data_IF_926234732947
#
_entry.id   IF_926234732947
#
_cell.length_a   1.000
_cell.length_b   1.000
_cell.length_c   1.000
_cell.angle_alpha   90.00
_cell.angle_beta   90.00
_cell.angle_gamma   90.00
#
_symmetry.space_group_name_H-M   'P 1'
#
loop_
_entity.id
_entity.type
_entity.pdbx_description
1 polymer ?
#
# COMPACT_ATOMS: atom_id res chain seq x y z
N UNK A 1 -18.62 26.30 24.10
CA UNK A 1 -18.35 24.94 23.97
C UNK A 1 -18.67 24.21 22.68
N UNK A 2 -17.20 23.54 22.09
CA UNK A 2 -17.39 22.91 20.76
C UNK A 2 -17.72 21.39 21.32
N UNK A 3 -18.84 21.11 20.90
CA UNK A 3 -19.00 19.34 20.86
C UNK A 3 -17.64 18.24 20.30
N UNK A 4 -17.31 17.62 21.09
CA UNK A 4 -16.34 16.69 20.84
C UNK A 4 -16.75 15.83 19.56
N UNK A 5 -15.07 16.14 18.93
CA UNK A 5 -15.35 15.68 17.56
C UNK A 5 -15.77 14.35 17.36
N UNK A 6 -16.73 13.70 16.59
CA UNK A 6 -16.89 12.29 16.35
C UNK A 6 -15.75 11.55 15.79
N UNK A 7 -15.45 10.61 16.39
CA UNK A 7 -14.59 9.60 16.20
C UNK A 7 -14.55 9.00 14.51
N UNK A 8 -15.83 8.48 14.16
CA UNK A 8 -16.12 8.19 12.94
C UNK A 8 -16.64 9.08 11.73
N UNK A 9 -16.40 8.85 10.58
CA UNK A 9 -16.81 9.61 9.34
C UNK A 9 -17.96 9.19 9.09
N UNK A 10 -19.01 9.76 8.70
CA UNK A 10 -20.67 9.32 7.92
C UNK A 10 -20.53 10.13 6.95
N UNK A 11 -19.85 11.34 6.37
CA UNK A 11 -19.93 11.81 4.88
C UNK A 11 -19.37 11.06 4.09
N UNK A 12 -19.88 11.11 3.04
CA UNK A 12 -19.66 10.50 1.76
C UNK A 12 -18.74 11.83 1.09
N UNK A 13 -17.23 11.63 1.09
CA UNK A 13 -16.29 11.93 0.00
C UNK A 13 -16.45 11.76 -1.12
N UNK A 14 -16.39 13.09 -2.22
CA UNK A 14 -16.15 12.93 -3.81
C UNK A 14 -15.23 13.27 -3.71
N UNK A 15 -14.69 13.47 -4.96
CA UNK A 15 -13.49 13.66 -5.37
C UNK A 15 -12.87 15.35 -5.04
N UNK A 16 -13.72 16.26 -5.32
CA UNK A 16 -13.76 17.57 -4.62
C UNK A 16 -13.51 17.77 -3.52
N UNK A 17 -14.12 16.81 -2.50
CA UNK A 17 -13.97 16.97 -1.19
C UNK A 17 -12.81 16.34 -0.57
N UNK A 18 -12.41 15.21 -1.26
CA UNK A 18 -11.08 14.88 -1.62
C UNK A 18 -10.39 15.55 -1.25
N UNK A 19 -9.89 16.35 -2.81
CA UNK A 19 -9.22 17.41 -2.94
C UNK A 19 -9.05 18.46 -1.74
N UNK A 20 -10.18 18.98 -1.77
CA UNK A 20 -10.42 20.12 -0.31
C UNK A 20 -9.95 19.39 0.98
N UNK A 21 -9.84 18.97 1.65
CA UNK A 21 -9.22 17.78 2.79
C UNK A 21 -7.76 17.71 2.01
N UNK A 22 -7.64 17.12 1.44
CA UNK A 22 -6.01 17.19 1.23
C UNK A 22 -4.98 18.16 1.47
N UNK A 23 -5.38 19.53 0.32
CA UNK A 23 -5.01 20.67 0.50
C UNK A 23 -4.91 21.48 1.74
N UNK A 24 -5.98 21.39 2.48
CA UNK A 24 -6.00 21.46 4.43
C UNK A 24 -4.94 20.99 4.83
N UNK A 25 -4.88 19.42 4.56
CA UNK A 25 -3.83 18.53 5.59
C UNK A 25 -2.12 19.20 4.59
N UNK A 26 -2.09 19.27 3.52
CA UNK A 26 -0.68 19.96 2.86
C UNK A 26 -0.29 20.77 3.55
N UNK A 27 -1.26 22.19 3.76
CA UNK A 27 -0.63 23.13 4.43
C UNK A 27 -0.68 23.19 5.90
N UNK A 28 -1.16 22.08 6.60
CA UNK A 28 -0.69 22.05 8.27
C UNK A 28 0.54 21.24 8.00
N UNK A 29 0.58 19.94 7.20
CA UNK A 29 2.08 19.11 7.17
C UNK A 29 3.01 19.96 6.86
N UNK A 30 2.72 20.95 6.08
CA UNK A 30 4.23 21.50 5.17
C UNK A 30 4.73 22.29 6.88
N UNK A 31 3.65 23.31 7.86
CA UNK A 31 4.09 23.85 8.42
C UNK A 31 4.26 23.35 10.12
N UNK A 32 3.72 21.62 10.34
CA UNK A 32 4.19 21.21 10.89
C UNK A 32 5.89 20.24 10.52
N UNK A 33 6.14 19.75 9.30
CA UNK A 33 6.81 19.03 8.94
C UNK A 33 8.39 19.71 8.36
N UNK A 34 8.40 20.73 7.90
CA UNK A 34 8.98 21.95 7.20
C UNK A 34 9.09 21.54 5.88
N UNK A 35 8.68 20.41 5.55
CA UNK A 35 8.95 19.71 4.68
C UNK A 35 7.70 19.06 3.10
N UNK A 36 7.96 19.00 2.25
CA UNK A 36 6.74 17.76 1.48
C UNK A 36 7.04 16.38 1.85
N UNK A 37 5.84 16.10 3.06
CA UNK A 37 5.90 14.34 3.13
C UNK A 37 5.44 13.69 2.03
N UNK A 38 5.12 12.02 1.82
CA UNK A 38 4.78 11.23 1.23
C UNK A 38 3.76 10.66 2.21
N UNK A 39 2.62 10.06 2.10
CA UNK A 39 1.77 8.98 2.45
C UNK A 39 1.29 8.16 1.53
N UNK A 40 1.17 6.76 1.79
CA UNK A 40 0.92 5.47 0.91
C UNK A 40 -0.36 5.30 1.18
N UNK A 41 -1.52 5.12 0.32
CA UNK A 41 -2.69 4.98 0.54
C UNK A 41 -3.52 3.79 -0.53
N UNK A 42 -4.34 3.66 -0.20
CA UNK A 42 -4.90 2.06 -0.61
C UNK A 42 -7.03 2.68 -0.23
N UNK A 43 -8.06 1.37 -0.94
CA UNK A 43 -8.86 1.87 -0.70
C UNK A 43 -9.58 2.32 -1.44
N UNK A 44 -10.68 3.29 -1.12
CA UNK A 44 -11.92 3.87 -1.87
C UNK A 44 -11.37 5.09 -2.30
N UNK A 45 -10.32 5.98 -1.88
CA UNK A 45 -10.19 7.18 -1.96
C UNK A 45 -9.03 6.86 -3.51
N UNK A 46 -8.39 5.82 -3.75
CA UNK A 46 -7.58 5.93 -4.92
C UNK A 46 -8.36 5.50 -6.11
N UNK A 47 -9.31 5.32 -6.66
CA UNK A 47 -10.44 4.58 -7.22
C UNK A 47 -11.02 6.08 -7.46
N UNK A 48 -11.31 7.16 -6.59
CA UNK A 48 -11.86 8.53 -6.70
C UNK A 48 -10.44 9.49 -7.65
N UNK A 49 -9.54 9.59 -6.82
CA UNK A 49 -8.69 10.23 -7.33
C UNK A 49 -7.61 9.64 -8.28
N UNK A 50 -7.03 8.48 -8.35
CA UNK A 50 -6.49 8.28 -9.79
C UNK A 50 -7.27 8.47 -10.86
N UNK A 51 -6.27 9.50 -11.78
CA UNK A 51 -7.11 9.72 -13.08
C UNK A 51 -7.68 8.85 -13.45
N UNK A 52 -7.14 7.55 -14.34
CA UNK A 52 -7.21 6.76 -15.03
C UNK A 52 -8.48 5.79 -14.55
N UNK A 53 -8.50 5.46 -13.19
CA UNK A 53 -9.79 4.83 -12.28
C UNK A 53 -10.74 5.65 -11.98
N UNK A 54 -10.50 6.98 -11.87
CA UNK A 54 -11.56 7.60 -11.61
C UNK A 54 -12.64 7.94 -12.93
N UNK A 55 -12.06 7.80 -13.91
CA UNK A 55 -12.74 7.44 -15.31
C UNK A 55 -13.43 6.15 -15.82
N UNK A 56 -12.63 5.02 -15.28
CA UNK A 56 -13.04 3.97 -15.50
C UNK A 56 -14.00 3.04 -14.30
N UNK A 57 -14.01 3.03 -13.10
CA UNK A 57 -14.88 3.12 -12.33
C UNK A 57 -16.08 3.91 -12.18
N UNK A 58 -17.15 3.20 -11.47
CA UNK A 58 -18.52 3.55 -11.08
C UNK A 58 -18.45 4.48 -9.68
N UNK A 59 -17.21 4.25 -9.17
CA UNK A 59 -17.37 4.91 -7.51
C UNK A 59 -17.32 5.95 -7.82
N UNK A 60 -18.06 7.21 -7.20
CA UNK A 60 -17.97 8.54 -6.91
C UNK A 60 -17.94 9.16 -6.17
N UNK A 61 -17.74 8.32 -4.24
CA UNK A 61 -17.69 8.66 -3.08
C UNK A 61 -16.86 7.80 -2.35
N UNK A 62 -16.15 8.11 -1.48
CA UNK A 62 -15.69 7.23 -0.36
C UNK A 62 -16.05 7.39 1.11
N UNK A 63 -15.60 7.04 2.11
CA UNK A 63 -16.33 7.79 3.56
C UNK A 63 -14.63 7.88 3.81
N UNK A 64 -13.20 7.23 3.57
CA UNK A 64 -12.14 7.63 4.27
C UNK A 64 -11.09 7.39 3.26
N UNK A 65 -9.82 7.54 3.59
CA UNK A 65 -8.66 7.87 3.23
C UNK A 65 -7.89 6.53 3.65
N UNK A 66 -8.11 5.43 3.56
CA UNK A 66 -6.75 4.12 4.34
C UNK A 66 -5.60 4.82 3.91
N UNK A 67 -4.64 5.10 4.88
CA UNK A 67 -3.10 4.91 4.47
C UNK A 67 -2.46 4.48 5.62
N UNK A 68 -0.89 3.91 4.89
CA UNK A 68 -0.23 2.74 6.26
C UNK A 68 0.33 3.57 6.85
N UNK A 69 0.33 3.87 7.37
CA UNK A 69 1.01 4.31 9.22
C UNK A 69 1.89 4.03 9.57
N UNK A 70 2.23 2.86 9.49
CA UNK A 70 3.84 2.05 9.57
C UNK A 70 4.84 2.19 8.62
N UNK A 71 4.46 2.63 7.13
CA UNK A 71 5.38 3.38 6.12
C UNK A 71 5.93 4.63 6.66
N UNK A 72 4.67 5.08 6.89
CA UNK A 72 5.03 6.84 7.33
C UNK A 72 6.17 6.67 8.51
N UNK A 73 5.84 6.11 9.47
CA UNK A 73 6.61 5.88 10.91
C UNK A 73 8.04 5.77 10.61
N UNK A 74 8.05 4.42 9.84
CA UNK A 74 9.31 3.95 9.04
C UNK A 74 10.34 5.10 8.63
N UNK A 75 9.34 6.05 7.30
CA UNK A 75 10.56 6.97 7.38
C UNK A 75 11.28 8.06 8.14
N UNK A 76 10.23 8.69 8.80
CA UNK A 76 10.64 9.46 9.48
C UNK A 76 11.36 8.99 10.75
N UNK A 77 11.15 7.44 11.26
CA UNK A 77 12.23 7.57 12.35
C UNK A 77 13.65 7.06 12.06
N UNK A 78 13.51 7.05 10.77
CA UNK A 78 15.26 7.21 10.20
C UNK A 78 15.64 8.64 9.71
N UNK A 79 14.48 9.57 9.87
CA UNK A 79 15.31 10.85 9.89
C UNK A 79 15.35 11.20 11.26
N UNK A 80 15.24 10.40 12.49
CA UNK A 80 15.18 10.93 13.97
C UNK A 80 13.83 11.40 14.42
N UNK A 81 13.27 11.53 13.93
CA UNK A 81 11.67 11.98 14.18
C UNK A 81 11.02 10.95 14.63
N UNK A 82 10.70 11.08 16.34
CA UNK A 82 9.97 9.50 16.77
C UNK A 82 8.58 9.51 17.01
N UNK A 83 8.17 11.42 17.32
CA UNK A 83 7.12 11.14 17.29
C UNK A 83 5.88 11.93 15.97
N UNK A 84 6.39 11.45 14.78
CA UNK A 84 5.79 11.88 13.25
C UNK A 84 4.34 11.64 13.26
N UNK A 85 4.36 10.27 13.68
CA UNK A 85 2.72 9.88 13.53
C UNK A 85 2.02 10.47 14.42
N UNK A 86 2.18 11.07 15.72
CA UNK A 86 1.54 11.65 16.25
C UNK A 86 1.13 13.40 15.83
N UNK A 87 2.13 13.70 15.51
CA UNK A 87 2.49 15.25 14.86
C UNK A 87 1.26 14.87 13.50
N UNK A 88 1.48 14.20 12.72
CA UNK A 88 0.29 13.17 11.29
C UNK A 88 -1.00 13.51 12.07
N UNK A 89 -1.07 12.89 13.05
CA UNK A 89 -2.28 12.74 13.33
C UNK A 89 -3.31 14.32 14.41
N UNK A 90 -2.20 15.12 14.41
CA UNK A 90 -2.94 16.37 14.85
C UNK A 90 -3.26 16.93 13.91
N UNK A 91 -2.71 16.86 12.71
CA UNK A 91 -3.05 17.64 11.57
C UNK A 91 -4.35 17.17 10.90
N UNK A 92 -4.24 15.42 11.03
CA UNK A 92 -5.33 15.14 10.51
C UNK A 92 -6.60 14.93 11.18
N UNK A 93 -6.69 15.37 12.50
CA UNK A 93 -7.59 15.80 13.48
C UNK A 93 -7.83 17.51 13.32
N UNK A 94 -6.97 18.74 13.20
CA UNK A 94 -7.22 19.55 12.25
C UNK A 94 -8.28 20.24 11.20
N UNK A 95 -7.83 19.03 10.25
CA UNK A 95 -8.31 18.78 9.29
C UNK A 95 -9.95 18.37 9.28
N UNK A 96 -10.17 17.53 10.26
CA UNK A 96 -11.77 17.04 10.29
C UNK A 96 -12.32 17.81 11.57
N UNK A 97 -11.53 18.85 12.40
CA UNK A 97 -12.22 19.72 13.08
C UNK A 97 -12.76 20.71 12.01
N UNK A 98 -11.89 21.28 10.93
CA UNK A 98 -12.26 22.22 10.05
C UNK A 98 -13.40 21.80 9.03
N UNK A 99 -13.88 20.93 8.82
CA UNK A 99 -14.46 20.06 7.91
C UNK A 99 -15.84 19.35 8.60
N UNK A 100 -16.02 19.59 9.85
CA UNK A 100 -16.89 18.95 10.40
C UNK A 100 -16.83 17.30 10.28
N UNK A 101 -16.10 16.50 9.94
CA UNK A 101 -15.92 15.22 9.41
C UNK A 101 -15.50 14.12 10.60
N UNK A 102 -15.77 13.24 10.62
CA UNK A 102 -15.15 12.02 11.76
C UNK A 102 -12.99 12.12 11.86
N UNK A 103 -12.61 11.84 12.46
CA UNK A 103 -11.24 12.00 12.92
C UNK A 103 -10.81 10.50 11.84
N UNK A 104 -11.61 9.68 11.91
CA UNK A 104 -10.97 8.63 10.75
C UNK A 104 -11.22 8.48 9.44
N UNK A 105 -11.52 10.25 8.56
CA UNK A 105 -12.00 10.20 7.26
C UNK A 105 -10.53 9.96 6.72
N UNK A 106 -9.06 9.98 7.17
CA UNK A 106 -7.56 9.46 7.16
C UNK A 106 -7.56 8.26 8.04
N UNK A 107 -7.94 6.87 7.66
CA UNK A 107 -7.91 6.24 8.43
C UNK A 107 -7.04 5.40 8.34
N UNK A 108 -5.94 4.84 9.62
CA UNK A 108 -4.74 3.53 9.52
C UNK A 108 -5.18 1.96 10.18
N UNK A 109 -6.07 2.08 10.86
CA UNK A 109 -6.80 0.94 10.71
C UNK A 109 -6.49 -0.22 10.60
N UNK A 110 -7.04 -0.37 9.06
CA UNK A 110 -6.54 -1.37 7.80
C UNK A 110 -4.75 -1.54 8.06
N UNK A 111 -4.07 -1.15 8.59
CA UNK A 111 -2.46 -0.90 8.72
C UNK A 111 -2.24 -2.32 9.61
N UNK A 112 -3.49 -2.50 10.87
CA UNK A 112 -3.09 -4.04 10.98
C UNK A 112 -3.07 -5.03 11.00
N UNK A 113 -3.95 -5.17 9.79
CA UNK A 113 -4.13 -6.27 9.21
C UNK A 113 -2.98 -6.84 7.84
N UNK A 114 -2.18 -5.77 7.47
CA UNK A 114 -1.57 -5.74 6.45
C UNK A 114 -0.07 -6.75 6.96
N UNK A 115 0.41 -7.76 6.02
CA UNK A 115 1.20 -8.47 5.93
C UNK A 115 2.43 -7.86 6.38
N UNK A 116 3.93 -8.05 6.96
CA UNK A 116 5.20 -8.47 6.95
C UNK A 116 5.54 -9.28 6.04
N UNK A 117 6.80 -8.77 6.03
CA UNK A 117 7.72 -10.02 5.02
C UNK A 117 8.96 -10.28 5.64
N UNK A 118 9.94 -11.52 5.59
CA UNK A 118 10.83 -11.12 6.05
C UNK A 118 11.74 -11.36 4.65
N UNK A 119 12.94 -10.19 4.58
CA UNK A 119 14.09 -10.80 3.19
C UNK A 119 15.05 -12.00 3.26
N UNK A 120 15.98 -12.44 2.47
CA UNK A 120 16.45 -13.67 2.42
C UNK A 120 17.56 -13.32 3.63
N UNK A 121 17.92 -12.27 4.19
CA UNK A 121 18.48 -12.01 5.40
C UNK A 121 17.54 -12.50 6.86
N UNK A 122 16.38 -12.63 7.07
CA UNK A 122 15.66 -12.76 7.97
C UNK A 122 14.83 -11.56 8.50
N UNK A 123 15.21 -10.16 8.31
CA UNK A 123 15.08 -8.96 8.41
C UNK A 123 13.59 -8.84 8.30
N UNK A 124 12.44 -8.34 8.71
CA UNK A 124 11.30 -7.94 8.98
C UNK A 124 10.99 -6.52 7.98
N UNK A 125 9.96 -6.61 6.73
CA UNK A 125 10.08 -5.28 6.36
C UNK A 125 8.36 -5.27 5.54
N UNK A 126 8.10 -4.21 5.65
CA UNK A 126 6.70 -3.81 4.89
C UNK A 126 6.64 -4.29 3.40
N UNK A 127 6.35 -4.81 2.81
CA UNK A 127 6.22 -5.42 1.05
C UNK A 127 5.37 -4.43 0.58
N UNK A 128 4.17 -3.91 1.01
CA UNK A 128 3.25 -2.90 0.18
C UNK A 128 4.21 -1.75 0.45
N UNK A 129 4.22 -0.97 1.19
CA UNK A 129 5.41 -0.14 1.24
C UNK A 129 6.76 0.06 0.57
N UNK A 130 7.53 -1.12 0.59
CA UNK A 130 8.72 -1.30 -0.21
C UNK A 130 8.80 -1.39 -1.82
N UNK A 131 7.05 -1.93 -2.44
CA UNK A 131 6.87 -1.85 -3.43
C UNK A 131 6.20 -0.85 -4.31
N UNK A 132 5.75 0.20 -3.30
CA UNK A 132 4.59 1.00 -3.85
C UNK A 132 5.89 2.59 -3.45
N UNK A 133 7.09 2.35 -3.07
CA UNK A 133 8.03 3.42 -3.02
C UNK A 133 8.94 3.58 -3.99
N UNK A 134 8.73 2.32 -5.25
CA UNK A 134 9.68 2.47 -6.24
C UNK A 134 9.06 3.50 -7.21
N UNK A 135 10.14 4.29 -7.74
CA UNK A 135 10.28 5.08 -8.62
C UNK A 135 8.88 5.48 -9.87
N UNK A 136 8.90 3.68 -10.75
CA UNK A 136 7.77 3.58 -11.68
C UNK A 136 6.29 3.59 -11.11
N UNK A 137 6.44 2.95 -9.23
CA UNK A 137 5.04 3.47 -9.20
C UNK A 137 4.71 4.71 -8.98
N UNK A 138 5.74 5.73 -7.77
CA UNK A 138 5.44 7.24 -7.43
C UNK A 138 5.11 7.68 -8.85
N UNK A 139 5.32 7.11 -10.20
CA UNK A 139 5.45 8.61 -11.26
C UNK A 139 3.80 7.75 -12.01
N UNK A 140 3.74 6.57 -12.00
CA UNK A 140 2.22 6.01 -12.49
C UNK A 140 1.17 6.51 -11.82
N UNK A 141 1.56 6.19 -10.29
CA UNK A 141 0.23 6.01 -9.22
C UNK A 141 0.49 7.23 -8.12
N UNK A 142 0.65 8.39 -8.55
CA UNK A 142 0.89 9.38 -7.73
C UNK A 142 -0.63 10.29 -7.89
N UNK A 143 -1.66 10.05 -7.08
CA UNK A 143 -2.78 10.55 -7.23
C UNK A 143 -3.39 12.34 -6.88
N UNK A 144 -2.49 12.47 -5.95
CA UNK A 144 -2.66 13.77 -5.41
C UNK A 144 -1.09 14.76 -4.84
N UNK A 145 -0.87 15.61 -5.36
CA UNK A 145 0.57 16.71 -4.78
C UNK A 145 0.43 17.75 -4.74
N UNK A 146 0.93 18.57 -3.63
CA UNK A 146 1.02 20.00 -3.31
C UNK A 146 2.23 20.13 -2.64
N UNK A 147 2.89 21.42 -2.44
CA UNK A 147 4.08 21.81 -1.45
C UNK A 147 4.27 21.00 -0.48
N UNK A 148 3.19 20.91 0.58
CA UNK A 148 3.38 19.85 1.99
C UNK A 148 3.03 18.48 1.32
N UNK A 149 2.21 18.01 0.58
CA UNK A 149 1.76 16.60 0.42
C UNK A 149 2.21 15.89 -0.68
N UNK A 150 2.35 14.68 -0.84
CA UNK A 150 2.70 13.97 -2.35
C UNK A 150 1.79 12.64 -1.61
N UNK A 151 0.32 12.39 -1.85
CA UNK A 151 -0.36 10.68 -1.91
C UNK A 151 -0.11 9.61 -3.04
N UNK A 152 0.54 8.89 -2.61
CA UNK A 152 0.71 7.49 -3.90
C UNK A 152 0.01 6.51 -3.47
N UNK A 153 -0.63 5.95 -4.49
CA UNK A 153 -1.64 4.88 -4.40
C UNK A 153 -0.46 2.98 -4.11
N UNK A 154 -0.70 2.87 -3.72
CA UNK A 154 -0.41 1.37 -3.75
C UNK A 154 0.00 0.95 -4.65
N UNK A 155 1.04 0.24 -5.11
CA UNK A 155 0.79 -0.86 -6.49
C UNK A 155 -0.81 -1.58 -7.62
N UNK A 156 -0.91 -1.21 -8.10
CA UNK A 156 -2.31 -2.26 -8.52
C UNK A 156 -2.61 -3.73 -8.01
N UNK A 157 -1.27 -4.28 -8.23
CA UNK A 157 -1.56 -5.71 -7.40
C UNK A 157 -1.42 -5.20 -5.94
N UNK A 158 -0.81 -5.04 -5.04
CA UNK A 158 -0.89 -4.30 -3.77
C UNK A 158 -3.39 -4.23 -3.62
N UNK A 159 -2.98 -3.35 -4.63
CA UNK A 159 -4.92 -2.70 -4.17
C UNK A 159 -6.09 -3.88 -4.75
N UNK A 160 -5.38 -4.23 -5.92
CA UNK A 160 -6.11 -5.38 -6.60
C UNK A 160 -6.06 -7.13 -5.12
N UNK A 161 -5.28 -7.01 -4.53
CA UNK A 161 -5.27 -8.06 -3.37
C UNK A 161 -5.59 -8.01 -2.34
N UNK A 162 -5.63 -6.41 -2.23
CA UNK A 162 -6.36 -6.06 -0.57
C UNK A 162 -8.02 -5.86 -0.62
N UNK A 163 -8.65 -6.02 -1.56
CA UNK A 163 -9.90 -5.91 -2.28
C UNK A 163 -10.06 -7.11 -2.72
N UNK A 164 -9.35 -8.24 -3.32
CA UNK A 164 -9.57 -9.61 -3.11
C UNK A 164 -9.86 -10.47 -1.87
N UNK A 165 -9.54 -9.93 -0.42
CA UNK A 165 -9.66 -10.69 0.53
C UNK A 165 -10.54 -9.80 1.24
N UNK A 166 -11.22 -9.07 0.97
CA UNK A 166 -12.51 -8.50 1.61
C UNK A 166 -13.45 -8.17 0.96
N UNK A 167 -13.63 -8.41 -0.98
CA UNK A 167 -14.83 -8.75 -1.75
C UNK A 167 -15.96 -8.14 -1.54
N UNK A 168 -15.94 -7.19 -1.38
CA UNK A 168 -17.41 -6.63 -0.84
C UNK A 168 -17.70 -5.02 -1.09
N UNK A 169 -19.33 -4.89 -1.36
CA UNK A 169 -19.95 -3.72 -1.61
C UNK A 169 -18.97 -3.36 -2.80
N UNK A 170 -18.33 -2.19 -3.66
CA UNK A 170 -18.00 -1.69 -4.51
C UNK A 170 -16.38 -2.24 -5.03
N UNK A 171 -15.88 -3.33 -4.09
CA UNK A 171 -14.76 -3.85 -4.22
C UNK A 171 -14.31 -4.59 -6.03
N UNK A 172 -15.97 -5.60 -6.13
CA UNK A 172 -15.94 -5.76 -7.26
C UNK A 172 -15.34 -5.43 -8.65
N UNK A 173 -16.20 -4.11 -8.71
CA UNK A 173 -16.64 -3.02 -10.01
C UNK A 173 -14.94 -2.39 -9.63
N UNK A 174 -14.22 -1.92 -8.36
CA UNK A 174 -13.11 -1.60 -8.24
C UNK A 174 -11.64 -2.54 -9.25
N UNK A 175 -12.07 -3.79 -8.80
CA UNK A 175 -11.15 -4.82 -8.95
C UNK A 175 -11.02 -4.76 -10.92
N UNK A 176 -11.80 -4.75 -11.00
CA UNK A 176 -12.80 -4.80 -12.66
C UNK A 176 -11.23 -3.50 -13.40
N UNK A 177 -12.43 -2.26 -12.77
CA UNK A 177 -11.19 -1.05 -13.49
C UNK A 177 -9.81 -1.26 -12.90
N UNK A 178 -9.82 -1.75 -11.95
CA UNK A 178 -7.99 -2.01 -11.99
C UNK A 178 -7.28 -2.83 -12.76
N UNK A 179 -8.38 -3.73 -13.37
CA UNK A 179 -7.64 -5.02 -14.28
C UNK A 179 -7.71 -3.98 -15.75
N UNK A 180 -8.87 -3.69 -15.96
CA UNK A 180 -8.63 -2.69 -16.89
C UNK A 180 -7.88 -1.92 -17.19
N UNK A 181 -7.17 -1.21 -16.46
CA UNK A 181 -6.27 -0.20 -16.73
C UNK A 181 -5.16 -1.14 -16.70
N UNK A 182 -4.82 -1.90 -16.04
CA UNK A 182 -3.72 -2.66 -16.43
C UNK A 182 -3.63 -3.38 -17.79
N UNK A 183 -4.59 -4.04 -18.48
CA UNK A 183 -5.23 -3.88 -20.03
C UNK A 183 -4.60 -3.05 -20.75
N UNK A 184 -4.73 -1.76 -20.19
CA UNK A 184 -4.58 -0.38 -20.87
C UNK A 184 -3.26 -0.27 -21.23
N UNK A 185 -2.33 -0.35 -19.77
CA UNK A 185 -0.98 -0.27 -19.64
C UNK A 185 0.17 -1.33 -20.39
N UNK A 186 -0.63 -2.37 -20.16
CA UNK A 186 0.46 -3.44 -20.58
C UNK A 186 -0.33 -4.99 -21.67
N UNK A 187 -1.51 -4.09 -22.17
CA UNK A 187 -1.71 -5.29 -23.09
C UNK A 187 -2.48 -6.67 -22.71
N UNK A 188 -2.65 -7.00 -21.31
CA UNK A 188 -2.96 -7.98 -20.28
C UNK A 188 -3.97 -8.50 -20.92
N UNK A 189 -4.07 -9.37 -21.34
CA UNK A 189 -5.48 -10.04 -21.41
C UNK A 189 -6.07 -11.19 -20.05
N UNK A 190 -6.72 -10.94 -19.68
CA UNK A 190 -7.06 -11.10 -18.06
C UNK A 190 -7.70 -12.64 -18.15
N UNK A 191 -7.16 -13.57 -18.01
CA UNK A 191 -7.80 -14.90 -17.42
C UNK A 191 -7.67 -15.61 -15.56
N UNK A 192 -8.45 -16.24 -15.34
CA UNK A 192 -8.62 -16.26 -13.78
C UNK A 192 -7.15 -16.89 -13.50
N UNK A 193 -6.55 -18.01 -14.39
CA UNK A 193 -5.04 -17.99 -13.83
C UNK A 193 -3.89 -16.97 -14.14
N UNK A 194 -3.99 -16.37 -14.95
CA UNK A 194 -3.71 -14.86 -14.68
C UNK A 194 -2.98 -14.54 -13.71
N UNK A 195 -4.85 -13.70 -13.35
CA UNK A 195 -5.00 -13.42 -12.11
C UNK A 195 -4.71 -13.93 -10.36
N UNK A 196 -4.62 -15.30 -10.73
CA UNK A 196 -4.22 -15.97 -9.59
C UNK A 196 -2.64 -16.02 -9.60
N UNK A 197 -2.37 -16.45 -10.20
CA UNK A 197 -0.85 -16.10 -10.65
C UNK A 197 -0.51 -15.26 -10.42
N UNK A 198 -0.92 -14.04 -11.11
CA UNK A 198 0.11 -12.69 -11.13
C UNK A 198 0.08 -12.11 -8.61
N UNK A 199 -1.62 -12.22 -8.71
CA UNK A 199 -1.61 -12.04 -6.77
C UNK A 199 -0.87 -13.01 -6.38
N UNK A 200 -0.67 -14.25 -6.60
CA UNK A 200 0.24 -14.79 -5.31
C UNK A 200 1.84 -14.74 -5.70
N UNK A 201 2.40 -14.24 -7.27
CA UNK A 201 3.95 -14.17 -7.12
C UNK A 201 3.68 -12.51 -6.56
N UNK A 202 2.86 -11.74 -6.72
CA UNK A 202 3.69 -10.44 -6.43
C UNK A 202 3.15 -9.99 -4.72
N UNK A 203 1.90 -10.90 -4.32
CA UNK A 203 1.31 -10.29 -3.12
C UNK A 203 2.04 -11.63 -2.21
N UNK A 204 2.81 -12.64 -2.82
CA UNK A 204 2.73 -13.56 -1.71
C UNK A 204 3.11 -13.49 0.16
N UNK A 205 3.45 -12.07 0.23
CA UNK A 205 3.45 -11.92 2.21
C UNK A 205 1.48 -12.45 2.38
N UNK A 206 1.21 -12.14 1.81
CA UNK A 206 -0.80 -12.41 1.75
C UNK A 206 -1.02 -14.14 2.25
N UNK A 207 0.07 -15.07 2.03
CA UNK A 207 0.18 -16.26 2.14
C UNK A 207 -0.70 -17.08 1.82
N UNK A 208 -0.88 -16.85 0.93
CA UNK A 208 -1.97 -17.58 -0.40
C UNK A 208 -1.40 -18.91 -0.74
N UNK A 209 -0.40 -19.25 -0.15
CA UNK A 209 0.04 -21.03 -0.33
C UNK A 209 -0.33 -21.57 0.48
N UNK A 210 -0.45 -21.23 1.59
CA UNK A 210 -0.83 -21.14 3.13
C UNK A 210 -2.54 -21.33 3.12
N UNK A 211 -3.22 -21.04 2.12
CA UNK A 211 -4.54 -20.87 2.73
C UNK A 211 -5.37 -22.19 2.52
N UNK A 212 -6.20 -22.33 3.72
CA UNK A 212 -7.11 -23.78 3.51
C UNK A 212 -7.68 -23.74 2.53
N UNK A 213 -8.54 -25.36 2.44
CA UNK A 213 -9.14 -25.76 0.82
C UNK A 213 -10.00 -24.50 0.48
N UNK A 214 -11.02 -24.57 0.94
CA UNK A 214 -12.23 -23.22 1.30
C UNK A 214 -11.90 -21.70 1.10
N UNK A 215 -10.32 -21.09 1.80
CA UNK A 215 -10.49 -20.26 1.55
C UNK A 215 -9.46 -19.83 0.03
N UNK A 216 -8.92 -20.67 -0.12
CA UNK A 216 -8.74 -20.97 -1.51
C UNK A 216 -9.34 -20.94 -2.41
N UNK A 217 -10.59 -21.91 -2.58
CA UNK A 217 -12.04 -21.64 -3.56
C UNK A 217 -12.27 -20.50 -2.74
N UNK A 218 -12.67 -20.24 -2.16
CA UNK A 218 -13.33 -18.63 -2.11
C UNK A 218 -12.25 -17.50 -2.71
N UNK A 219 -10.93 -17.75 -2.47
CA UNK A 219 -10.25 -16.69 -3.55
C UNK A 219 -10.59 -16.95 -4.70
N UNK A 220 -10.23 -18.15 -5.65
CA UNK A 220 -10.57 -18.30 -7.36
C UNK A 220 -12.04 -18.09 -7.24
N UNK A 221 -13.08 -18.33 -6.42
CA UNK A 221 -14.31 -17.46 -7.34
C UNK A 221 -14.70 -16.12 -7.22
N UNK A 222 -13.80 -15.34 -6.26
CA UNK A 222 -13.88 -14.00 -6.29
C UNK A 222 -12.93 -13.49 -7.74
N UNK A 223 -12.01 -14.19 -8.02
CA UNK A 223 -11.01 -14.21 -9.35
C UNK A 223 -11.60 -14.06 -10.26
N UNK A 224 -12.40 -15.60 -10.71
CA UNK A 224 -13.60 -15.90 -11.98
C UNK A 224 -14.35 -14.86 -11.69
N UNK A 225 -15.36 -14.19 -10.69
CA UNK A 225 -15.89 -13.27 -10.58
C UNK A 225 -15.33 -11.79 -11.10
N UNK A 226 -15.12 -11.48 -11.08
CA UNK A 226 -14.01 -10.54 -11.29
C UNK A 226 -13.39 -10.49 -12.98
N UNK A 227 -12.58 -11.40 -13.11
CA UNK A 227 -12.54 -11.87 -14.92
C UNK A 227 -13.75 -11.98 -15.68
N UNK A 228 -14.46 -12.52 -15.01
CA UNK A 228 -15.95 -12.63 -15.99
C UNK A 228 -16.40 -11.12 -15.87
N UNK A 229 -16.56 -10.36 -14.78
CA UNK A 229 -17.35 -8.93 -15.11
C UNK A 229 -16.76 -8.04 -16.12
N UNK A 230 -15.28 -8.21 -16.08
CA UNK A 230 -14.42 -7.72 -16.71
C UNK A 230 -14.38 -7.85 -18.71
N UNK A 231 -14.63 -9.15 -18.95
CA UNK A 231 -15.56 -9.41 -19.98
C UNK A 231 -16.54 -9.18 -20.45
N UNK A 232 -17.82 -9.30 -19.57
CA UNK A 232 -19.04 -8.71 -19.56
C UNK A 232 -19.20 -7.42 -20.04
N UNK A 233 -18.18 -6.40 -19.47
CA UNK A 233 -18.59 -5.14 -19.44
C UNK A 233 -18.57 -4.58 -20.90
N UNK A 234 -19.50 -3.64 -21.39
CA UNK A 234 -19.29 -3.01 -22.62
C UNK A 234 -18.69 -2.24 -22.95
N UNK A 235 -17.81 -2.03 -22.22
CA UNK A 235 -16.98 -0.40 -22.04
C UNK A 235 -15.81 -1.41 -22.96
N UNK A 236 -15.54 -3.00 -23.13
CA UNK A 236 -14.37 -3.88 -23.98
C UNK A 236 -14.57 -3.83 -24.98
N UNK A 237 -15.84 -3.73 -25.85
CA UNK A 237 -16.45 -3.66 -26.81
C UNK A 237 -15.33 -2.69 -27.88
N UNK A 238 -14.45 -3.18 -28.68
CA UNK A 238 -13.70 -2.55 -29.74
C UNK A 238 -14.44 -1.30 -29.86
N UNK A 239 -13.96 -0.19 -29.64
CA UNK A 239 -14.39 1.31 -29.89
C UNK A 239 -14.08 0.82 -31.01
N UNK A 240 -14.93 0.89 -32.35
CA UNK A 240 -14.85 1.71 -33.57
C UNK A 240 -14.43 2.45 -33.22
N UNK A 241 -13.04 3.02 -34.01
CA UNK A 241 -12.50 4.40 -34.21
C UNK A 241 -13.58 4.48 -34.78
N UNK A 242 -14.33 5.61 -34.54
CA UNK A 242 -15.40 6.52 -35.11
C UNK A 242 -13.89 7.18 -35.94
N UNK A 243 -14.16 6.57 -37.30
CA UNK A 243 -13.33 7.58 -38.65
C UNK A 243 -14.06 9.06 -38.70
N UNK A 244 -14.42 9.96 -37.48
CA UNK A 244 -14.30 11.26 -37.93
C UNK A 244 -13.08 11.56 -38.47
N UNK A 245 -12.69 11.65 -39.92
CA UNK A 245 -11.86 12.58 -40.87
C UNK A 245 -12.74 13.61 -40.63
N UNK A 246 -12.94 14.58 -40.23
CA UNK A 246 -12.55 15.77 -39.77
C UNK A 246 -11.44 16.45 -41.24
N UNK A 247 -11.76 16.40 -42.17
CA UNK A 247 -11.16 17.59 -43.24
C UNK A 247 -10.53 18.55 -42.44
N UNK A 248 -9.35 18.74 -42.02
CA UNK A 248 -8.54 20.16 -41.72
C UNK A 248 -7.31 20.16 -42.38
N UNK A 249 -7.46 21.29 -42.94
CA UNK A 249 -5.77 21.12 -43.93
C UNK A 249 -4.82 21.64 -42.82
N UNK A 250 -3.55 21.01 -43.22
CA UNK A 250 -2.35 20.93 -42.52
C UNK A 250 -1.39 22.75 -42.49
N UNK A 251 -1.17 22.87 -41.41
CA UNK A 251 0.00 23.64 -40.97
C UNK A 251 1.19 23.11 -39.92
N UNK A 252 2.21 23.15 -40.47
CA UNK A 252 3.65 22.95 -39.99
C UNK A 252 3.53 22.62 -38.74
N UNK A 253 4.27 21.78 -38.10
CA UNK A 253 5.54 21.68 -37.33
C UNK A 253 5.41 21.92 -35.64
N UNK A 254 6.26 20.91 -35.00
CA UNK A 254 7.17 20.56 -33.38
C UNK A 254 6.62 19.32 -33.49
N UNK A 255 8.17 18.78 -32.48
CA UNK A 255 9.25 17.68 -33.01
C UNK A 255 8.90 16.31 -32.21
N UNK A 256 9.63 15.20 -32.71
CA UNK A 256 9.84 13.78 -32.48
C UNK A 256 9.79 14.07 -30.62
N UNK A 257 9.49 13.32 -29.95
CA UNK A 257 9.62 12.57 -28.91
C UNK A 257 9.50 11.39 -28.84
N UNK A 258 11.36 10.52 -29.38
CA UNK A 258 11.16 9.39 -29.58
C UNK A 258 10.55 8.56 -28.06
N UNK A 259 9.79 7.42 -28.47
CA UNK A 259 9.83 6.04 -27.13
C UNK A 259 10.52 5.30 -27.05
N UNK A 260 10.70 5.47 -25.84
CA UNK A 260 11.80 3.89 -25.10
C UNK A 260 11.07 2.90 -24.55
N UNK A 261 10.28 1.93 -25.48
CA UNK A 261 9.50 0.78 -24.66
C UNK A 261 10.49 -0.43 -24.54
N UNK A 262 11.21 -0.71 -23.62
CA UNK A 262 11.63 -1.81 -23.04
C UNK A 262 12.47 -1.96 -21.64
N UNK A 263 11.49 -1.73 -20.66
CA UNK A 263 11.70 -2.05 -19.84
C UNK A 263 10.62 -2.69 -18.57
N UNK A 264 10.01 -3.38 -18.45
CA UNK A 264 8.66 -4.03 -17.78
C UNK A 264 9.18 -5.74 -18.08
N UNK A 265 10.01 -6.28 -17.85
CA UNK A 265 10.27 -8.11 -17.83
C UNK A 265 11.65 -8.33 -17.35
N UNK A 266 12.23 -7.39 -16.91
CA UNK A 266 14.05 -7.81 -16.26
C UNK A 266 14.43 -7.44 -14.93
N UNK A 267 13.30 -6.66 -13.94
CA UNK A 267 13.64 -6.63 -12.64
C UNK A 267 12.87 -7.32 -12.03
N UNK A 268 13.26 -9.00 -12.18
CA UNK A 268 12.84 -9.78 -11.03
C UNK A 268 14.16 -10.78 -11.11
N UNK A 269 15.45 -10.67 -11.30
CA UNK A 269 16.37 -11.15 -10.16
C UNK A 269 17.50 -10.94 -9.67
N UNK A 270 18.13 -11.93 -8.29
CA UNK A 270 19.06 -11.21 -7.53
C UNK A 270 20.47 -11.41 -8.38
N UNK A 271 20.87 -9.97 -8.28
CA UNK A 271 21.94 -9.67 -8.49
C UNK A 271 23.23 -10.25 -7.96
N UNK A 272 24.04 -11.59 -8.21
CA UNK A 272 24.86 -11.89 -7.93
C UNK A 272 26.41 -10.93 -7.51
N UNK A 273 27.19 -11.76 -6.82
CA UNK A 273 28.38 -10.59 -6.10
C UNK A 273 28.75 -10.06 -6.81
N UNK A 274 29.34 -8.14 -6.16
CA UNK A 274 30.67 -7.78 -6.77
C UNK A 274 31.44 -7.54 -5.57
N UNK A 275 32.70 -7.85 -5.73
CA UNK A 275 33.51 -8.01 -4.52
C UNK A 275 33.91 -6.08 -4.27
N UNK A 276 34.14 -5.54 -3.66
CA UNK A 276 34.68 -4.10 -3.42
C UNK A 276 36.08 -4.04 -3.13
N UNK A 277 36.65 -3.73 -3.89
CA UNK A 277 38.24 -3.28 -3.91
C UNK A 277 38.17 -2.24 -2.40
N UNK A 278 39.09 -2.67 -1.81
CA UNK A 278 39.52 -1.81 -0.66
C UNK A 278 40.76 -0.72 -1.20
N UNK A 279 40.55 0.26 -0.27
CA UNK A 279 41.24 1.37 -1.04
C UNK A 279 41.45 2.56 0.40
N UNK A 280 42.42 2.61 0.35
CA UNK A 280 43.33 3.31 1.89
C UNK A 280 43.10 4.59 2.60
N UNK A 281 42.85 4.94 3.49
CA UNK A 281 42.96 5.67 4.26
C UNK A 281 43.97 6.45 4.15
N UNK A 282 44.11 7.54 4.04
CA UNK A 282 45.59 8.89 4.66
C UNK A 282 45.09 9.65 5.60
N UNK A 283 46.23 8.77 6.62
CA UNK A 283 45.90 9.85 8.23
C UNK A 283 46.40 11.23 7.51
N UNK A 284 45.91 12.48 7.75
CA UNK A 284 46.75 13.85 8.20
C UNK A 284 46.18 14.11 9.24
N UNK A 285 46.95 14.46 10.37
CA UNK A 285 46.58 15.78 11.53
C UNK A 285 47.11 17.18 10.98
N UNK A 286 46.30 17.86 11.45
CA UNK A 286 46.49 19.40 12.28
C UNK A 286 45.07 19.89 12.47
N UNK A 287 45.18 20.20 13.67
CA UNK A 287 45.50 21.06 15.21
C UNK A 287 44.60 22.49 14.95
N UNK A 288 44.05 23.16 15.43
CA UNK A 288 43.41 24.41 16.83
C UNK A 288 42.83 25.06 16.00
N UNK A 289 42.04 25.59 16.11
CA UNK A 289 41.76 26.96 17.33
C UNK A 289 39.89 27.01 17.81
N UNK A 290 40.17 27.47 19.43
CA UNK A 290 39.60 27.18 20.12
C UNK A 290 38.82 28.84 20.64
N UNK A 291 37.47 29.17 20.48
CA UNK A 291 37.30 30.42 21.50
C UNK A 291 35.97 29.86 21.92
N UNK A 292 35.93 29.76 22.65
CA UNK A 292 33.95 29.33 24.14
C UNK A 292 34.81 30.24 25.00
N UNK A 293 33.90 30.90 25.04
CA UNK A 293 33.86 32.11 26.44
C UNK A 293 33.14 31.47 27.69
N UNK A 294 33.80 31.94 28.74
CA UNK A 294 33.47 32.07 30.02
C UNK A 294 32.05 32.30 30.36
N UNK A 295 31.11 31.83 31.26
CA UNK A 295 31.40 31.89 32.77
C UNK A 295 29.88 32.81 33.31
N UNK A 296 29.54 32.69 34.95
CA UNK A 296 29.46 32.00 35.36
C UNK A 296 28.34 31.18 36.04
N UNK A 297 27.98 30.47 36.71
CA UNK A 297 27.36 29.78 38.18
C UNK A 297 26.04 30.54 38.92
N UNK A 298 25.64 29.98 39.28
CA UNK A 298 24.99 28.94 40.27
C UNK A 298 23.02 29.07 40.52
N UNK A 299 22.83 28.39 41.55
CA UNK A 299 22.99 27.72 42.19
C UNK A 299 21.57 26.51 42.69
N UNK A 300 21.75 25.36 43.07
CA UNK A 300 20.28 24.23 43.40
C UNK A 300 19.57 24.63 44.67
N UNK A 301 18.11 23.91 44.35
CA UNK A 301 17.47 24.39 45.15
C UNK A 301 15.82 23.55 45.34
N UNK A 302 16.09 22.68 46.30
CA UNK A 302 14.79 21.89 46.37
C UNK A 302 14.02 20.98 45.99
N UNK A 303 14.28 19.62 46.51
CA UNK A 303 13.03 18.45 46.62
C UNK A 303 11.73 19.26 47.03
N UNK A 304 10.15 18.30 45.96
CA UNK A 304 9.35 18.27 46.88
C UNK A 304 8.39 17.36 46.10
N UNK A 305 8.06 16.16 46.47
CA UNK A 305 6.28 15.16 46.28
C UNK A 305 6.41 14.84 45.12
N UNK A 306 6.78 13.22 44.67
CA UNK A 306 6.07 12.03 44.27
C UNK A 306 4.48 12.24 44.96
N UNK A 307 3.75 12.44 44.05
CA UNK A 307 2.04 12.10 44.49
C UNK A 307 1.95 10.70 43.60
N UNK A 308 1.55 10.04 44.91
CA UNK A 308 1.16 8.44 44.85
C UNK A 308 -0.45 8.65 44.25
N UNK A 309 -0.48 8.06 42.69
CA UNK A 309 -1.62 7.51 42.28
C UNK A 309 -2.09 6.46 42.74
N UNK A 310 -3.23 6.66 43.69
CA UNK A 310 -4.30 5.77 44.20
C UNK A 310 -4.86 4.70 42.90
N UNK A 311 -4.69 3.40 42.78
CA UNK A 311 -5.58 2.26 42.28
C UNK A 311 -6.63 2.53 42.49
N UNK A 312 -8.08 3.19 41.93
CA UNK A 312 -9.14 2.78 42.55
C UNK A 312 -9.49 1.62 41.45
N UNK A 313 -9.58 0.14 42.50
CA UNK A 313 -10.70 -1.09 41.80
C UNK A 313 -11.82 -0.65 41.70
N UNK A 314 -12.08 -0.76 40.77
CA UNK A 314 -13.63 -1.00 40.24
C UNK A 314 -14.03 -2.75 40.41
N UNK A 315 -15.44 -2.65 41.27
CA UNK A 315 -15.62 -4.15 41.36
C UNK A 315 -16.20 -4.52 39.80
N UNK A 316 -15.81 -5.55 38.93
CA UNK A 316 -16.26 -6.50 37.80
C UNK A 316 -17.49 -6.63 38.57
N UNK A 317 -18.99 -5.77 38.00
CA UNK A 317 -20.22 -6.87 37.36
C UNK A 317 -20.12 -8.05 36.33
N UNK A 318 -20.35 -8.72 36.66
CA UNK A 318 -20.35 -10.09 35.93
C UNK A 318 -21.46 -9.89 35.33
N UNK A 319 -21.81 -10.12 33.87
CA UNK A 319 -22.90 -10.08 33.15
C UNK A 319 -23.77 -11.68 33.25
N UNK A 320 -24.92 -11.62 33.71
CA UNK A 320 -25.67 -13.21 33.52
C UNK A 320 -25.51 -13.76 32.21
N UNK A 321 -25.21 -15.31 33.00
CA UNK A 321 -25.19 -15.80 31.64
C UNK A 321 -26.28 -16.53 30.68
N UNK A 322 -26.12 -16.51 29.88
CA UNK A 322 -27.50 -17.36 28.85
C UNK A 322 -27.62 -18.76 29.05
N UNK A 323 -29.05 -19.17 29.59
CA UNK A 323 -29.13 -20.73 30.09
C UNK A 323 -29.18 -21.38 28.62
N UNK A 324 -28.57 -21.70 28.31
CA UNK A 324 -28.27 -22.84 27.33
C UNK A 324 -29.27 -24.52 27.48
N UNK A 325 -30.16 -24.62 26.62
CA UNK A 325 -31.44 -25.85 27.23
C UNK A 325 -30.77 -26.89 26.45
N UNK A 326 -29.68 -28.10 26.48
CA UNK A 326 -29.12 -29.39 26.44
C UNK A 326 -30.49 -30.24 25.69
N UNK A 327 -30.08 -30.40 24.45
CA UNK A 327 -30.60 -31.68 23.98
C UNK A 327 -29.64 -32.71 23.59
N UNK A 328 -29.81 -33.62 23.95
CA UNK A 328 -28.80 -35.20 24.15
C UNK A 328 -28.58 -35.68 22.98
N UNK A 329 -27.56 -35.89 22.35
CA UNK A 329 -26.93 -36.74 21.18
C UNK A 329 -25.42 -37.30 21.25
N UNK A 330 -25.52 -38.74 21.95
CA UNK A 330 -24.48 -39.06 22.15
C UNK A 330 -24.11 -39.88 21.16
N UNK A 331 -22.76 -40.04 20.68
CA UNK A 331 -21.71 -41.10 20.23
C UNK A 331 -20.64 -40.85 20.53
N UNK A 332 -20.39 -42.00 21.30
CA UNK A 332 -18.95 -42.36 21.51
C UNK A 332 -17.84 -42.95 19.98
N UNK A 333 -17.07 -42.21 19.92
CA UNK A 333 -15.63 -43.07 19.32
C UNK A 333 -14.32 -42.78 19.78
N UNK A 334 -13.90 -43.61 20.55
CA UNK A 334 -11.98 -43.87 20.86
C UNK A 334 -11.12 -43.89 19.78
N UNK A 335 -10.33 -42.75 19.58
CA UNK A 335 -8.57 -43.32 19.61
C UNK A 335 -7.81 -42.37 19.23
N UNK A 336 -6.23 -42.88 20.02
CA UNK A 336 -5.62 -41.85 19.92
C UNK A 336 -4.41 -42.00 18.89
N UNK A 337 -3.68 -41.45 18.36
CA UNK A 337 -2.17 -41.27 18.04
C UNK A 337 -1.14 -40.24 17.85
N UNK A 338 -0.59 -39.96 18.57
CA UNK A 338 0.71 -39.29 18.82
C UNK A 338 1.51 -39.76 17.85
N UNK A 339 1.83 -38.60 17.03
CA UNK A 339 2.98 -38.23 15.90
C UNK A 339 3.83 -37.01 15.96
N UNK A 340 5.06 -37.07 16.20
CA UNK A 340 6.11 -36.18 16.74
C UNK A 340 6.70 -35.73 15.20
N UNK A 341 6.68 -34.32 15.49
CA UNK A 341 6.74 -33.60 14.34
C UNK A 341 8.03 -33.84 13.21
N UNK A 342 8.14 -34.06 12.39
CA UNK A 342 9.05 -34.43 11.21
C UNK A 342 9.51 -33.25 10.89
N UNK A 343 11.12 -33.01 10.63
CA UNK A 343 11.53 -31.79 10.57
C UNK A 343 11.51 -31.50 8.89
N UNK A 344 10.66 -30.51 8.71
CA UNK A 344 10.43 -30.06 7.10
C UNK A 344 11.81 -29.29 6.51
N UNK A 345 12.68 -30.24 5.57
CA UNK A 345 14.03 -29.20 5.02
C UNK A 345 12.58 -28.56 3.53
N UNK A 346 13.61 -27.63 3.60
CA UNK A 346 12.99 -26.78 2.21
C UNK A 346 13.35 -27.11 1.39
N UNK A 347 13.00 -27.48 0.41
CA UNK A 347 13.70 -27.38 -1.05
C UNK A 347 14.44 -26.08 -1.75
N UNK A 348 15.79 -26.39 -2.11
CA UNK A 348 16.61 -25.26 -2.71
C UNK A 348 16.03 -25.02 -4.14
N UNK A 349 16.52 -23.53 -4.14
CA UNK A 349 15.44 -22.63 -5.26
C UNK A 349 16.02 -22.76 -6.44
N UNK A 350 14.96 -23.41 -7.29
CA UNK A 350 15.37 -24.04 -8.81
C UNK A 350 16.20 -23.05 -9.88
N UNK A 351 16.69 -23.74 -10.21
CA UNK A 351 17.80 -22.60 -11.61
C UNK A 351 16.47 -22.41 -12.60
N UNK A 352 16.35 -21.44 -13.58
CA UNK A 352 15.93 -20.78 -14.42
C UNK A 352 16.23 -21.75 -15.65
N UNK A 353 14.88 -22.02 -16.67
CA UNK A 353 15.58 -23.20 -17.62
C UNK A 353 16.44 -22.58 -19.03
N UNK A 354 17.30 -23.06 -19.65
CA UNK A 354 18.08 -22.67 -20.75
C UNK A 354 16.80 -22.28 -22.10
N UNK A 355 17.30 -20.28 -21.81
CA UNK A 355 16.69 -20.30 -23.26
C UNK A 355 17.14 -21.05 -24.67
N UNK A 356 16.00 -20.90 -25.40
CA UNK A 356 16.09 -21.77 -26.69
C UNK A 356 16.40 -20.47 -27.55
N UNK A 357 17.70 -20.89 -27.99
CA UNK A 357 18.26 -19.74 -28.83
C UNK A 357 17.51 -20.38 -30.22
N UNK A 358 16.49 -19.51 -31.11
CA UNK A 358 16.15 -19.13 -32.57
C UNK A 358 17.47 -18.87 -33.52
N UNK A 359 17.70 -19.68 -33.86
CA UNK A 359 18.39 -19.20 -35.14
C UNK A 359 17.49 -18.90 -36.56
N UNK A 360 17.88 -17.77 -37.24
CA UNK A 360 17.68 -17.29 -38.17
C UNK A 360 18.70 -16.97 -39.37
N UNK A 361 18.66 -18.07 -39.93
CA UNK A 361 19.66 -17.61 -41.04
C UNK A 361 18.96 -16.95 -42.56
N UNK A 362 19.12 -16.35 -43.04
CA UNK A 362 18.76 -15.04 -44.10
C UNK A 362 19.41 -16.15 -45.46
N UNK A 363 18.54 -16.39 -46.62
CA UNK A 363 18.95 -17.11 -47.72
C UNK A 363 19.88 -15.75 -48.47
N UNK A 364 20.95 -15.33 -48.63
CA UNK A 364 21.54 -14.75 -49.88
C UNK A 364 20.78 -15.39 -50.98
N UNK A 365 20.38 -14.01 -51.71
CA UNK A 365 20.20 -14.16 -53.69
C UNK A 365 21.29 -13.87 -54.72
N UNK A 366 21.46 -14.22 -55.42
CA UNK A 366 22.43 -13.80 -56.40
C UNK A 366 21.42 -12.92 -57.29
#
# INVERSE_FOLDING_TARGET
>A
MSSPLSSHNEVQLSRNALISLLDDLSLLVLQEFGCQIRLFIHGGAVMILHPYLSASSTRRTTRDVDYIRRAFGHEWRKRGVHDAEERLQHCINAVAAKFHIGTDWMNADPDVALPFAKNPRGELYDPIYHDSKQPNNIEMNTVYTSPGLIVISVTMFWGVALKLVRYKKEDPTDIVAMLRHGTKLNGVQWTPHIMENWIKTLCWPMGYNSYKPHQAEELRSRIHDAVRQLRTSPENSPLEEHSHTALIPSTNQSPQMLTSLHTMSRSLAPHAGFSQPQLAIPTHLMHISSHHSLSPYAPMGERIRRSSMVSLRHPAVSPPKPKFISSHSSHSISHSHSQSPSTFRMPEPWAPPPSLLHFHQSPGVF
#
